data_IF_068259158285
#
_entry.id   IF_068259158285
#
_cell.length_a   1.000
_cell.length_b   1.000
_cell.length_c   1.000
_cell.angle_alpha   90.00
_cell.angle_beta   90.00
_cell.angle_gamma   90.00
#
_symmetry.space_group_name_H-M   'P 1'
#
loop_
_entity.id
_entity.type
_entity.pdbx_description
1 polymer ?
#
# COMPACT_ATOMS: atom_id res chain seq x y z
N UNK A 1 -19.88 5.72 -30.06
CA UNK A 1 -18.33 5.67 -29.05
C UNK A 1 -17.46 5.76 -29.83
N UNK A 2 -16.83 6.41 -30.15
CA UNK A 2 -15.47 6.01 -31.30
C UNK A 2 -14.21 5.76 -30.66
N UNK A 3 -14.67 4.57 -29.95
CA UNK A 3 -13.56 3.75 -29.73
C UNK A 3 -12.88 2.33 -30.20
N UNK A 4 -11.48 2.69 -30.75
CA UNK A 4 -10.55 2.05 -31.24
C UNK A 4 -10.14 1.04 -30.53
N UNK A 5 -10.10 -0.56 -31.00
CA UNK A 5 -9.65 -1.31 -30.27
C UNK A 5 -8.60 -1.65 -30.58
N UNK A 6 -7.56 -1.60 -29.64
CA UNK A 6 -6.33 -1.96 -30.04
C UNK A 6 -5.80 -3.77 -29.62
N UNK A 7 -5.74 -4.03 -30.21
CA UNK A 7 -5.23 -5.84 -29.98
C UNK A 7 -4.12 -5.82 -29.54
N UNK A 8 -3.38 -6.49 -28.21
CA UNK A 8 -2.49 -7.01 -27.86
C UNK A 8 -1.71 -8.08 -28.95
N UNK A 9 -0.61 -7.72 -29.69
CA UNK A 9 0.22 -9.17 -30.26
C UNK A 9 1.26 -9.66 -29.52
N UNK A 10 1.30 -10.83 -30.11
CA UNK A 10 2.14 -11.90 -29.17
C UNK A 10 3.68 -11.19 -28.86
N UNK A 11 3.97 -10.32 -29.98
CA UNK A 11 4.80 -9.26 -29.75
C UNK A 11 5.46 -8.21 -29.13
N UNK A 12 3.53 -7.33 -29.05
CA UNK A 12 3.75 -6.49 -28.36
C UNK A 12 3.51 -6.33 -26.93
N UNK A 13 5.03 -6.34 -26.10
CA UNK A 13 5.25 -6.57 -24.95
C UNK A 13 5.04 -5.05 -24.00
N UNK A 14 5.00 -4.09 -24.58
CA UNK A 14 5.25 -2.37 -24.12
C UNK A 14 3.52 -2.22 -23.42
N UNK A 15 2.36 -2.26 -24.08
CA UNK A 15 1.09 -2.03 -23.90
C UNK A 15 0.70 -3.13 -22.80
N UNK A 16 1.07 -4.60 -22.99
CA UNK A 16 0.08 -5.44 -21.62
C UNK A 16 1.13 -5.63 -20.85
N UNK A 17 2.20 -4.92 -20.50
CA UNK A 17 3.31 -5.14 -19.74
C UNK A 17 3.03 -4.55 -17.99
N UNK A 18 2.17 -3.11 -18.61
CA UNK A 18 2.37 -2.85 -17.43
C UNK A 18 0.61 -3.10 -16.46
N UNK A 19 -0.06 -3.05 -17.12
CA UNK A 19 -1.74 -4.72 -16.53
C UNK A 19 -1.23 -5.75 -16.16
N UNK A 20 -0.10 -6.27 -17.10
CA UNK A 20 0.45 -7.19 -16.06
C UNK A 20 0.80 -7.32 -15.15
N UNK A 21 1.84 -6.60 -14.80
CA UNK A 21 2.43 -6.07 -13.15
C UNK A 21 1.53 -5.72 -12.62
N UNK A 22 0.26 -4.86 -12.87
CA UNK A 22 -0.26 -4.45 -11.87
C UNK A 22 -1.59 -5.95 -11.30
N UNK A 23 -1.68 -6.70 -12.69
CA UNK A 23 -2.41 -7.69 -12.59
C UNK A 23 -1.93 -8.51 -11.34
N UNK A 24 -0.90 -8.64 -11.86
CA UNK A 24 0.47 -9.87 -11.14
C UNK A 24 0.60 -9.25 -9.57
N UNK A 25 0.35 -8.12 -9.30
CA UNK A 25 0.60 -7.60 -7.89
C UNK A 25 -0.96 -8.04 -6.55
N UNK A 26 -2.23 -7.10 -7.32
CA UNK A 26 -3.53 -7.86 -7.14
C UNK A 26 -3.98 -9.50 -6.86
N UNK A 27 -3.19 -9.88 -7.89
CA UNK A 27 -3.29 -11.28 -7.59
C UNK A 27 -2.81 -11.99 -6.15
N UNK A 28 -1.47 -11.18 -6.21
CA UNK A 28 -0.55 -12.01 -5.05
C UNK A 28 -1.45 -11.35 -3.90
N UNK A 29 -1.85 -10.17 -4.00
CA UNK A 29 -2.75 -9.66 -2.67
C UNK A 29 -3.63 -10.18 -2.24
N UNK A 30 -4.05 -10.62 -3.56
CA UNK A 30 -5.71 -11.94 -3.43
C UNK A 30 -5.32 -12.98 -1.90
N UNK A 31 -4.65 -13.78 -3.17
CA UNK A 31 -4.02 -15.02 -2.83
C UNK A 31 -3.61 -14.77 -0.92
N UNK A 32 -2.97 -13.72 -0.94
CA UNK A 32 -2.94 -13.39 0.67
C UNK A 32 -4.11 -13.28 1.61
N UNK A 33 -4.84 -12.65 1.34
CA UNK A 33 -6.15 -12.46 1.96
C UNK A 33 -6.81 -13.54 1.90
N UNK A 34 -7.28 -14.80 0.98
CA UNK A 34 -8.47 -16.04 0.74
C UNK A 34 -7.67 -16.96 1.71
N UNK A 35 -6.51 -17.16 2.08
CA UNK A 35 -5.58 -17.91 2.96
C UNK A 35 -6.27 -19.22 2.25
N UNK A 36 -6.98 -19.89 0.90
CA UNK A 36 -7.49 -20.81 0.89
C UNK A 36 -8.73 -20.77 0.11
N UNK A 37 -9.57 -19.89 0.77
CA UNK A 37 -11.14 -19.70 1.22
C UNK A 37 -11.15 -19.13 -0.58
N UNK A 38 -11.24 -19.62 -1.35
CA UNK A 38 -11.44 -19.19 -2.84
C UNK A 38 -12.93 -18.51 -3.34
N UNK A 39 -13.91 -18.79 -2.43
CA UNK A 39 -15.45 -18.75 -2.59
C UNK A 39 -15.74 -17.03 -2.22
N UNK A 40 -15.34 -16.48 -1.69
CA UNK A 40 -15.40 -15.07 -1.19
C UNK A 40 -14.03 -14.05 -2.08
N UNK A 41 -13.78 -14.34 -2.63
CA UNK A 41 -12.98 -13.55 -3.92
C UNK A 41 -13.08 -12.01 -4.27
N UNK A 42 -14.28 -12.22 -4.60
CA UNK A 42 -15.34 -11.14 -4.96
C UNK A 42 -15.80 -10.05 -3.70
N UNK A 43 -16.15 -10.22 -2.27
CA UNK A 43 -15.86 -9.84 -1.04
C UNK A 43 -14.74 -8.48 -0.94
N UNK A 44 -14.09 -9.27 -1.29
CA UNK A 44 -12.14 -9.16 -0.97
C UNK A 44 -11.84 -7.82 -2.03
N UNK A 45 -12.57 -7.85 -3.21
CA UNK A 45 -12.04 -7.15 -4.51
C UNK A 45 -11.74 -6.07 -4.49
N UNK A 46 -12.86 -5.03 -4.13
CA UNK A 46 -12.90 -3.74 -3.33
C UNK A 46 -12.03 -3.38 -2.57
N UNK A 47 -11.36 -4.36 -1.40
CA UNK A 47 -10.44 -3.94 -0.61
C UNK A 47 -9.22 -3.55 -1.01
N UNK A 48 -9.26 -4.78 -1.54
CA UNK A 48 -7.73 -5.09 -2.39
C UNK A 48 -7.53 -3.48 -3.51
N UNK A 49 -8.41 -3.63 -4.13
CA UNK A 49 -8.18 -2.64 -5.32
C UNK A 49 -8.14 -0.85 -4.61
N UNK A 50 -8.20 -1.28 -2.94
CA UNK A 50 -8.18 0.43 -2.79
C UNK A 50 -7.22 -0.16 -1.66
N UNK A 51 -6.57 -0.68 -1.15
CA UNK A 51 -5.41 -1.00 -0.85
C UNK A 51 -4.29 -0.62 -1.42
N UNK A 52 -4.42 -0.99 -2.86
CA UNK A 52 -3.62 -0.94 -4.23
C UNK A 52 -3.16 0.09 -4.74
N UNK A 53 -4.39 1.08 -4.66
CA UNK A 53 -4.87 2.67 -4.66
C UNK A 53 -3.92 3.48 -4.17
N UNK A 54 -4.12 2.92 -3.05
CA UNK A 54 -3.68 3.76 -1.22
C UNK A 54 -2.22 4.13 -1.69
N UNK A 55 -1.60 3.21 -1.64
CA UNK A 55 0.16 2.65 -1.27
C UNK A 55 0.62 3.72 -2.61
N UNK A 56 1.47 4.25 -1.93
CA UNK A 56 2.68 4.66 -2.72
C UNK A 56 3.82 3.77 -3.23
N UNK A 57 3.96 3.93 -4.22
CA UNK A 57 4.39 3.34 -5.32
C UNK A 57 6.33 3.56 -5.09
N UNK A 58 7.54 2.40 -4.65
CA UNK A 58 8.57 3.29 -4.49
C UNK A 58 9.67 3.64 -5.77
N UNK A 59 8.85 3.33 -6.65
CA UNK A 59 9.13 3.72 -8.08
C UNK A 59 8.72 5.29 -8.43
N UNK A 60 7.46 5.58 -8.08
CA UNK A 60 7.10 7.02 -8.73
C UNK A 60 6.57 7.73 -7.95
N UNK A 61 7.09 7.29 -6.29
CA UNK A 61 6.58 8.30 -4.98
C UNK A 61 5.34 8.72 -5.06
N UNK A 62 4.78 8.30 -5.88
CA UNK A 62 3.26 9.06 -5.72
C UNK A 62 2.00 6.98 -5.63
N UNK A 63 0.55 7.47 -5.27
CA UNK A 63 0.00 6.45 -5.28
C UNK A 63 -1.01 6.74 -6.40
N UNK A 64 -2.03 5.37 -6.69
CA UNK A 64 -2.65 5.74 -8.14
C UNK A 64 -3.66 6.84 -7.82
N UNK A 65 -4.10 6.78 -6.67
CA UNK A 65 -5.31 7.69 -6.20
C UNK A 65 -4.63 9.25 -6.07
N UNK A 66 -3.63 9.66 -6.22
CA UNK A 66 -3.03 10.75 -6.18
C UNK A 66 -2.64 10.72 -7.41
N UNK A 67 -2.62 10.07 -8.61
CA UNK A 67 -2.36 10.29 -9.78
C UNK A 67 -3.57 10.43 -10.53
N UNK A 68 -4.30 10.13 -9.99
CA UNK A 68 -5.95 10.02 -11.04
C UNK A 68 -6.96 11.62 -10.72
N UNK A 69 -6.61 11.23 -9.39
CA UNK A 69 -7.81 12.34 -8.16
C UNK A 69 -6.94 13.73 -7.81
N UNK A 70 -5.24 13.92 -7.77
CA UNK A 70 -4.57 14.72 -7.55
C UNK A 70 -4.48 14.51 -5.47
N UNK A 71 -5.33 13.48 -4.75
CA UNK A 71 -5.19 13.52 -3.69
C UNK A 71 -5.18 11.95 -3.25
N UNK A 72 -4.42 11.39 -2.21
CA UNK A 72 -4.43 10.31 -0.83
C UNK A 72 -6.10 9.90 -0.15
N UNK A 73 -7.31 9.87 -0.34
CA UNK A 73 -7.86 9.37 0.62
C UNK A 73 -7.29 8.87 2.03
N UNK A 74 -7.53 9.16 3.21
CA UNK A 74 -7.61 9.10 4.70
C UNK A 74 -8.56 7.75 4.39
N UNK A 75 -8.19 6.85 5.82
CA UNK A 75 -8.42 6.16 6.14
C UNK A 75 -8.59 6.01 8.40
N UNK A 76 -9.35 5.31 8.54
CA UNK A 76 -9.96 5.46 9.89
C UNK A 76 -8.45 5.28 10.49
N UNK A 77 -7.49 4.54 10.29
CA UNK A 77 -5.91 4.10 10.90
C UNK A 77 -5.41 5.32 10.54
N UNK A 78 -5.55 6.46 9.52
CA UNK A 78 -4.75 7.79 9.72
C UNK A 78 -5.15 8.63 10.68
N UNK A 79 -6.46 8.67 11.28
CA UNK A 79 -7.41 9.09 11.51
C UNK A 79 -6.82 8.95 13.81
N UNK A 80 -6.40 7.48 13.68
CA UNK A 80 -6.28 7.30 14.82
C UNK A 80 -5.48 7.74 15.64
N UNK A 81 -4.93 8.71 16.79
CA UNK A 81 -4.29 9.34 17.70
C UNK A 81 -3.00 8.52 18.23
N UNK A 82 -1.35 9.17 17.78
CA UNK A 82 -0.87 8.12 17.72
C UNK A 82 -0.79 7.71 19.33
N UNK A 83 0.10 6.55 20.10
CA UNK A 83 0.05 6.58 21.30
C UNK A 83 1.00 7.45 21.49
N UNK A 84 0.85 7.54 23.08
CA UNK A 84 1.98 9.20 23.14
C UNK A 84 3.41 8.37 23.82
N UNK A 85 4.47 8.81 23.05
CA UNK A 85 5.76 7.77 22.56
C UNK A 85 5.93 8.09 24.43
N UNK A 86 5.76 9.39 25.17
CA UNK A 86 6.10 9.84 26.31
C UNK A 86 5.57 8.57 27.42
N UNK A 87 5.07 7.36 27.11
CA UNK A 87 4.88 6.22 28.29
C UNK A 87 5.29 5.13 27.58
N UNK A 88 6.06 5.10 26.97
CA UNK A 88 6.85 4.17 26.30
C UNK A 88 8.52 4.41 26.48
N UNK A 89 9.26 5.97 27.48
CA UNK A 89 9.92 5.63 27.46
C UNK A 89 10.05 5.18 29.30
N UNK A 90 10.82 3.90 29.07
CA UNK A 90 11.08 3.05 30.35
C UNK A 90 12.05 4.18 31.24
N UNK A 91 11.49 4.67 32.33
CA UNK A 91 12.38 5.68 32.70
C UNK A 91 13.55 5.08 33.81
N UNK A 92 13.70 3.92 33.09
CA UNK A 92 15.49 2.87 33.09
C UNK A 92 16.13 3.43 32.05
N UNK A 93 15.75 3.69 31.00
CA UNK A 93 16.22 4.30 29.84
C UNK A 93 16.89 5.86 29.65
N UNK A 94 15.79 6.50 29.97
CA UNK A 94 16.08 8.07 30.34
C UNK A 94 17.36 8.13 31.72
N UNK A 95 16.74 7.40 32.47
CA UNK A 95 18.21 7.12 33.84
C UNK A 95 19.46 6.70 32.88
N UNK A 96 19.53 6.08 32.24
CA UNK A 96 20.57 5.48 31.88
C UNK A 96 21.31 6.50 30.86
N UNK A 97 20.76 7.38 29.85
CA UNK A 97 21.34 8.20 28.81
C UNK A 97 21.62 9.55 30.11
N UNK A 98 20.69 10.13 30.99
CA UNK A 98 21.45 10.97 31.69
C UNK A 98 22.64 10.29 32.47
N UNK A 99 22.41 9.05 32.92
CA UNK A 99 23.89 8.58 33.47
C UNK A 99 25.13 8.77 32.91
N UNK A 100 24.97 8.26 31.43
CA UNK A 100 25.84 8.24 30.27
C UNK A 100 26.43 9.78 29.71
N UNK A 101 25.52 10.59 30.11
CA UNK A 101 26.05 12.10 29.85
C UNK A 101 26.75 12.69 30.97
N UNK A 102 26.80 12.29 31.86
CA UNK A 102 27.40 12.85 33.23
C UNK A 102 28.64 12.25 33.50
N UNK A 103 29.21 10.95 32.25
CA UNK A 103 30.08 10.65 32.91
C UNK A 103 31.65 10.85 31.78
N UNK A 104 30.86 11.98 30.53
CA UNK A 104 31.81 12.31 29.89
C UNK A 104 30.91 14.29 30.09
#
# INVERSE_FOLDING_TARGET
>A
LGTKLLFSTICHLQTDRQTEVVNRSLSTMLRAVLKGNHKSWDEYLSHIEFAYNKVVHKTTKISPFEVVYGFNPLTPLDLVPLPDSHHYFHKEEVSRADFIKKLH
#
